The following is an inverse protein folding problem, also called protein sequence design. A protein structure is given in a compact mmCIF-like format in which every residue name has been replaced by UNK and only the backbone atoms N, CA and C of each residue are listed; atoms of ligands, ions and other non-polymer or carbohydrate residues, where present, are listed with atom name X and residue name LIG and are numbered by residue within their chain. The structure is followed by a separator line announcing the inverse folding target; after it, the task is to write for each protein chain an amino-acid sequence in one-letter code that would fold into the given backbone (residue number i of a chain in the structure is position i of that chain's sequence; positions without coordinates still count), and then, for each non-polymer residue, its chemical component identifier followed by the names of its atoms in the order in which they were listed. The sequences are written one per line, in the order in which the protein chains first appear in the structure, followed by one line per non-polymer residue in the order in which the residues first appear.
data_IF_839547383631
#
_entry.id   IF_839547383631
#
_cell.length_a   1.000
_cell.length_b   1.000
_cell.length_c   1.000
_cell.angle_alpha   90.00
_cell.angle_beta   90.00
_cell.angle_gamma   90.00
#
_symmetry.space_group_name_H-M   'P 1'
#
loop_
_entity.id
_entity.type
_entity.pdbx_description
1 polymer ?
#
# COMPACT_ATOMS: atom_id res chain seq x y z
N UNK A 1 18.14 20.36 -0.83
CA UNK A 1 16.74 19.85 -1.12
C UNK A 1 16.18 21.07 -0.94
N UNK A 2 15.00 22.00 -1.20
CA UNK A 2 14.40 23.36 -1.05
C UNK A 2 13.62 23.31 0.44
N UNK A 3 13.04 21.91 0.66
CA UNK A 3 12.40 21.49 2.11
C UNK A 3 12.34 20.28 2.60
N UNK A 4 13.82 20.31 2.81
CA UNK A 4 14.78 18.86 3.59
C UNK A 4 13.86 17.47 3.82
N UNK A 5 12.85 16.91 2.40
CA UNK A 5 12.41 15.78 2.97
C UNK A 5 13.41 14.68 2.65
N UNK A 6 13.94 13.66 3.43
CA UNK A 6 14.63 12.56 2.77
C UNK A 6 13.91 11.97 1.93
N UNK A 7 14.56 11.46 0.74
CA UNK A 7 14.58 9.87 0.14
C UNK A 7 13.50 8.90 1.15
N UNK A 8 12.81 8.13 0.22
CA UNK A 8 12.27 6.78 0.49
C UNK A 8 12.68 5.94 0.16
N UNK A 9 13.33 5.04 0.73
CA UNK A 9 14.33 3.74 -0.23
C UNK A 9 13.18 2.35 -0.45
N UNK A 10 12.20 2.69 0.32
CA UNK A 10 11.11 0.87 0.60
C UNK A 10 9.61 1.62 0.96
N UNK A 11 8.44 0.91 0.04
CA UNK A 11 7.48 1.49 0.83
C UNK A 11 6.98 0.08 0.83
N UNK A 12 6.51 -0.26 2.37
CA UNK A 12 6.01 -1.68 2.41
C UNK A 12 4.39 -1.25 2.93
N UNK A 13 3.32 -1.79 2.17
CA UNK A 13 1.91 -1.56 2.38
C UNK A 13 1.30 -2.03 1.88
N UNK A 14 -0.23 -3.14 2.59
CA UNK A 14 -1.21 -4.21 1.97
C UNK A 14 -1.88 -2.93 2.03
N UNK A 15 -3.20 -3.12 1.02
CA UNK A 15 -4.66 -2.73 0.89
C UNK A 15 -5.26 -3.25 2.00
N UNK A 16 -6.53 -2.79 2.28
CA UNK A 16 -7.23 -2.87 3.06
C UNK A 16 -8.58 -4.27 2.09
N UNK A 17 -8.95 -5.58 2.55
CA UNK A 17 -9.48 -6.33 1.62
C UNK A 17 -11.39 -5.88 1.27
N UNK A 18 -11.16 -4.77 0.67
CA UNK A 18 -12.65 -4.40 0.34
C UNK A 18 -13.28 -5.12 -0.29
N UNK A 19 -12.69 -6.18 -1.35
CA UNK A 19 -13.59 -6.66 -1.61
C UNK A 19 -14.80 -7.83 -0.69
N UNK A 20 -13.72 -8.46 -0.03
CA UNK A 20 -13.92 -9.06 1.42
C UNK A 20 -14.93 -8.34 2.03
N UNK A 21 -14.63 -7.14 2.84
CA UNK A 21 -15.66 -6.20 3.29
C UNK A 21 -17.18 -6.09 2.49
N UNK A 22 -17.01 -5.64 1.88
CA UNK A 22 -18.48 -5.66 0.84
C UNK A 22 -19.10 -7.01 0.42
N UNK A 23 -18.43 -8.25 0.18
CA UNK A 23 -19.27 -9.42 -0.07
C UNK A 23 -19.33 -10.14 1.26
N UNK A 24 -19.06 -10.13 2.50
CA UNK A 24 -19.42 -11.12 3.86
C UNK A 24 -20.24 -9.47 4.24
N UNK A 25 -21.75 -10.15 4.94
CA UNK A 25 -22.52 -9.46 5.94
C UNK A 25 -23.66 -8.69 4.88
N UNK A 26 -23.45 -8.02 3.76
CA UNK A 26 -23.93 -7.05 3.34
C UNK A 26 -23.95 -5.68 3.95
N UNK A 27 -22.62 -5.48 4.41
CA UNK A 27 -22.39 -3.87 5.27
C UNK A 27 -23.14 -2.83 4.66
N UNK A 28 -23.81 -1.96 5.45
CA UNK A 28 -24.15 -0.85 5.28
C UNK A 28 -23.54 0.10 3.72
N UNK A 29 -23.97 1.24 3.40
CA UNK A 29 -23.43 1.87 2.30
C UNK A 29 -22.09 2.95 2.75
N UNK A 30 -22.39 2.93 4.28
CA UNK A 30 -21.66 4.20 4.96
C UNK A 30 -20.62 3.40 5.62
N UNK A 31 -20.46 1.85 5.81
CA UNK A 31 -19.48 1.02 6.46
C UNK A 31 -18.67 0.62 4.80
N UNK A 32 -19.31 0.43 4.15
CA UNK A 32 -18.54 0.22 2.85
C UNK A 32 -17.81 1.26 2.13
N UNK A 33 -18.47 2.38 2.47
CA UNK A 33 -17.52 3.79 2.22
C UNK A 33 -16.19 3.82 3.04
N UNK A 34 -16.02 3.71 4.39
CA UNK A 34 -14.68 3.48 5.62
C UNK A 34 -13.62 2.55 5.28
N UNK A 35 -14.16 1.11 4.55
CA UNK A 35 -13.26 0.60 3.84
C UNK A 35 -12.61 0.95 2.46
N UNK A 36 -12.83 1.78 1.56
CA UNK A 36 -11.80 3.23 0.86
C UNK A 36 -10.50 2.95 1.41
N UNK A 37 -9.63 2.43 0.61
CA UNK A 37 -8.15 2.78 0.87
C UNK A 37 -7.68 3.76 -0.10
N UNK A 38 -7.46 5.23 0.33
CA UNK A 38 -7.22 6.04 -0.89
C UNK A 38 -5.48 6.30 -0.56
N UNK A 39 -5.11 6.30 0.46
CA UNK A 39 -3.21 6.74 0.80
C UNK A 39 -2.82 5.67 0.54
N UNK A 40 -3.14 4.19 0.65
CA UNK A 40 -2.35 2.86 0.58
C UNK A 40 -2.02 2.68 -1.01
N UNK A 41 -3.22 3.23 -1.99
CA UNK A 41 -2.95 2.95 -3.23
C UNK A 41 -2.07 4.03 -4.10
N UNK A 42 -2.42 5.02 -3.39
CA UNK A 42 -1.35 6.17 -3.74
C UNK A 42 -0.07 5.88 -3.26
N UNK A 43 0.44 5.82 -2.27
CA UNK A 43 1.87 5.51 -1.45
C UNK A 43 2.67 4.47 -2.65
N UNK A 44 1.75 3.12 -2.84
CA UNK A 44 2.15 2.02 -3.69
C UNK A 44 2.05 2.58 -5.22
N UNK A 45 1.08 3.08 -5.81
CA UNK A 45 1.84 3.13 -7.00
C UNK A 45 2.67 4.25 -7.12
N UNK A 46 3.14 5.75 -6.25
CA UNK A 46 3.92 6.57 -6.56
C UNK A 46 5.31 5.63 -6.29
N UNK A 47 5.37 4.55 -5.37
CA UNK A 47 6.67 3.51 -5.70
C UNK A 47 6.65 2.98 -6.45
N UNK A 48 5.65 2.14 -6.85
CA UNK A 48 5.51 1.64 -8.19
C UNK A 48 6.50 2.02 -9.62
N UNK A 49 5.55 3.56 -9.31
CA UNK A 49 6.54 4.44 -10.33
C UNK A 49 7.72 5.01 -10.60
N UNK A 50 8.35 4.93 -9.36
CA UNK A 50 9.20 5.28 -8.98
C UNK A 50 10.72 3.79 -8.75
N UNK A 51 10.36 2.86 -9.18
CA UNK A 51 10.73 1.69 -9.08
C UNK A 51 12.73 1.44 -8.85
N UNK A 52 13.05 2.52 -10.24
CA UNK A 52 14.71 2.30 -10.09
C UNK A 52 15.11 2.53 -8.63
N UNK A 53 14.02 3.67 -7.80
CA UNK A 53 14.78 3.95 -6.41
C UNK A 53 14.11 3.79 -5.10
N UNK A 54 12.83 3.15 -5.42
CA UNK A 54 12.08 3.02 -4.21
C UNK A 54 11.51 1.71 -4.50
N UNK A 55 11.74 0.99 -3.24
CA UNK A 55 11.24 -0.80 -3.93
C UNK A 55 10.28 -0.60 -3.32
N UNK A 56 8.77 -1.27 -3.72
CA UNK A 56 7.39 -1.71 -3.35
C UNK A 56 7.32 -2.35 -2.83
N UNK A 57 7.04 -2.89 -1.66
CA UNK A 57 6.57 -4.41 -0.77
C UNK A 57 5.30 -4.17 -0.92
N UNK A 58 4.43 -4.92 -1.59
CA UNK A 58 2.92 -5.46 -1.46
C UNK A 58 2.62 -7.00 -1.01
N UNK A 59 3.28 -7.84 -0.50
CA UNK A 59 3.32 -8.99 0.01
C UNK A 59 4.31 -9.37 0.87
N UNK A 60 3.82 -9.51 2.27
CA UNK A 60 4.09 -9.63 3.41
C UNK A 60 5.31 -11.51 3.01
N UNK A 61 4.73 -11.52 1.99
CA UNK A 61 5.98 -13.31 1.73
C UNK A 61 6.61 -13.13 1.22
N UNK A 62 7.35 -11.77 0.29
CA UNK A 62 8.87 -11.69 0.14
C UNK A 62 9.61 -11.02 1.07
N UNK A 63 9.05 -10.67 1.92
CA UNK A 63 9.69 -10.10 3.34
C UNK A 63 11.38 -10.75 3.47
N UNK A 64 11.32 -12.35 3.64
CA UNK A 64 12.33 -13.11 3.60
C UNK A 64 13.47 -12.85 2.34
N UNK A 65 12.89 -13.09 1.50
CA UNK A 65 13.67 -12.28 0.28
C UNK A 65 14.26 -11.30 0.33
N UNK A 66 13.68 -9.86 0.41
CA UNK A 66 14.02 -8.99 0.92
C UNK A 66 15.13 -8.47 1.61
N UNK A 67 14.83 -8.72 2.60
CA UNK A 67 16.09 -9.14 3.87
C UNK A 67 17.56 -9.79 3.75
N UNK A 68 17.13 -10.62 2.81
CA UNK A 68 18.50 -11.18 1.91
C UNK A 68 18.97 -11.12 1.33
N UNK A 69 18.46 -9.67 -0.01
CA UNK A 69 18.74 -8.98 -0.82
C UNK A 69 19.70 -7.99 -0.65
#
# INVERSE_FOLDING_TARGET
MKYDVPAIDLVAGNLYPFIETVTKGRPGLLEALEEIDIGGPTMIRAAAKNHPWVLPVIDPSDYNEILEM
#
